data_IF_252601031602
#
_entry.id   IF_252601031602
#
_cell.length_a   1.000
_cell.length_b   1.000
_cell.length_c   1.000
_cell.angle_alpha   90.00
_cell.angle_beta   90.00
_cell.angle_gamma   90.00
#
_symmetry.space_group_name_H-M   'P 1'
#
loop_
_entity.id
_entity.type
_entity.pdbx_description
1 polymer ?
#
# COMPACT_ATOMS: atom_id res chain seq x y z
N UNK A 1 41.72 12.68 -0.99
CA UNK A 1 40.43 12.50 -0.29
C UNK A 1 39.42 13.79 0.47
N UNK A 2 38.00 13.23 -0.05
CA UNK A 2 37.12 14.17 0.59
C UNK A 2 37.36 14.30 2.27
N UNK A 3 37.49 15.55 2.77
CA UNK A 3 37.51 15.61 4.23
C UNK A 3 36.60 15.42 5.18
N UNK A 4 36.62 14.09 6.21
CA UNK A 4 35.84 13.32 6.36
C UNK A 4 34.81 14.09 7.47
N UNK A 5 35.86 15.16 8.17
CA UNK A 5 35.47 15.85 9.18
C UNK A 5 34.37 17.24 8.79
N UNK A 6 34.11 17.01 7.55
CA UNK A 6 32.58 18.13 7.62
C UNK A 6 31.50 17.21 7.35
N UNK A 7 31.22 16.09 7.58
CA UNK A 7 30.20 15.33 7.50
C UNK A 7 29.96 15.13 9.42
N UNK A 8 28.19 15.79 9.59
CA UNK A 8 27.87 15.78 10.65
C UNK A 8 27.65 14.59 11.60
N UNK A 9 29.00 14.26 12.55
CA UNK A 9 29.19 13.11 13.08
C UNK A 9 27.99 13.46 14.17
N UNK A 10 27.26 13.14 14.60
CA UNK A 10 25.85 13.29 16.02
C UNK A 10 26.11 14.49 16.36
N UNK A 11 25.45 14.79 17.15
CA UNK A 11 24.48 16.38 17.98
C UNK A 11 26.18 16.74 19.03
N UNK A 12 26.88 17.22 18.93
CA UNK A 12 28.18 17.33 20.00
C UNK A 12 27.57 17.98 21.25
N UNK A 13 26.14 18.37 21.54
CA UNK A 13 25.22 18.80 22.45
C UNK A 13 25.30 18.17 23.47
N UNK A 14 24.83 16.66 22.71
CA UNK A 14 24.51 15.69 23.77
C UNK A 14 25.92 15.02 24.39
N UNK A 15 26.29 15.81 25.80
CA UNK A 15 27.15 15.14 26.99
C UNK A 15 26.63 13.82 26.47
N UNK A 16 27.41 12.90 26.70
CA UNK A 16 27.28 11.08 26.62
C UNK A 16 26.70 11.03 27.51
N UNK A 17 25.34 10.75 27.63
CA UNK A 17 24.76 9.84 28.64
C UNK A 17 25.79 8.67 28.61
N UNK A 18 26.37 8.46 30.25
CA UNK A 18 26.93 7.90 30.21
C UNK A 18 28.17 6.57 29.55
N UNK A 19 28.99 6.40 29.23
CA UNK A 19 29.60 4.77 28.08
C UNK A 19 28.77 3.63 28.98
N UNK A 20 27.54 3.35 29.05
CA UNK A 20 26.85 2.63 29.29
C UNK A 20 26.31 1.68 28.38
N UNK A 21 26.94 0.51 28.70
CA UNK A 21 26.56 -0.54 27.28
C UNK A 21 24.83 -0.56 27.58
N UNK A 22 23.83 -0.57 26.34
CA UNK A 22 22.80 -0.69 26.33
C UNK A 22 22.23 -1.60 26.78
N UNK A 23 21.99 -1.38 27.91
CA UNK A 23 21.37 -2.37 28.95
C UNK A 23 19.64 -2.63 28.74
N UNK A 24 19.03 -3.49 28.64
CA UNK A 24 17.74 -3.36 28.77
C UNK A 24 17.39 -3.79 30.55
N UNK A 25 16.91 -3.11 31.33
CA UNK A 25 15.59 -3.06 32.41
C UNK A 25 13.97 -3.36 31.95
N UNK A 26 13.48 -4.29 32.90
CA UNK A 26 12.47 -3.45 33.24
C UNK A 26 12.16 -2.49 34.39
N UNK A 27 11.85 -1.60 33.30
CA UNK A 27 11.31 -0.60 34.46
C UNK A 27 10.22 -0.66 35.78
N UNK A 28 10.71 0.15 36.79
CA UNK A 28 9.27 -0.17 37.73
C UNK A 28 7.87 0.53 37.12
N UNK A 29 7.03 -0.27 37.57
CA UNK A 29 5.21 0.41 37.10
C UNK A 29 5.37 2.11 37.71
N UNK A 30 5.64 2.27 38.78
CA UNK A 30 5.57 3.51 39.73
C UNK A 30 6.65 4.17 39.00
N UNK A 31 7.89 4.30 38.36
CA UNK A 31 8.42 4.70 37.18
C UNK A 31 7.23 5.41 36.33
N UNK A 32 7.05 4.55 35.35
CA UNK A 32 6.28 4.67 34.10
C UNK A 32 5.03 5.03 34.78
N UNK A 33 4.28 4.85 35.06
CA UNK A 33 2.87 5.40 35.70
C UNK A 33 3.24 6.96 36.40
N UNK A 34 4.14 7.16 36.87
CA UNK A 34 4.67 8.81 37.64
C UNK A 34 5.24 9.50 36.51
N UNK A 35 5.79 9.18 35.37
CA UNK A 35 6.83 9.90 34.55
C UNK A 35 5.24 10.70 33.04
N UNK A 36 5.59 11.91 33.01
CA UNK A 36 4.42 12.45 32.14
C UNK A 36 5.17 11.48 30.51
N UNK A 37 6.15 11.76 30.54
CA UNK A 37 6.37 10.46 28.99
C UNK A 37 5.91 9.78 28.68
N UNK A 38 5.32 8.59 29.50
CA UNK A 38 4.03 7.59 28.85
C UNK A 38 2.75 7.77 29.78
N UNK A 39 2.54 9.10 29.86
CA UNK A 39 1.32 9.44 30.09
C UNK A 39 0.54 9.98 28.40
N UNK A 40 -0.57 8.70 28.33
CA UNK A 40 -1.35 8.87 27.25
C UNK A 40 -1.63 10.38 26.70
N UNK A 41 -1.84 10.61 25.42
CA UNK A 41 -2.66 12.08 24.87
C UNK A 41 -2.69 11.77 23.96
N UNK A 42 -4.32 12.16 23.35
CA UNK A 42 -4.50 12.11 22.30
C UNK A 42 -3.42 12.91 21.15
N UNK A 43 -2.97 11.77 20.19
CA UNK A 43 -1.81 11.77 18.97
C UNK A 43 -0.56 10.63 19.75
N UNK A 44 -0.89 10.49 20.74
CA UNK A 44 0.02 9.27 21.13
C UNK A 44 -0.63 8.00 20.84
N UNK A 45 -0.07 7.04 20.79
CA UNK A 45 0.01 5.34 20.46
C UNK A 45 -0.34 5.22 21.66
N UNK A 46 -1.45 4.57 21.55
CA UNK A 46 -1.84 4.03 23.29
C UNK A 46 -1.19 2.54 24.00
N UNK A 47 -0.60 2.69 24.69
CA UNK A 47 -0.13 1.26 25.23
C UNK A 47 -0.82 0.05 25.78
N UNK A 48 -1.45 1.04 26.91
CA UNK A 48 -2.25 0.48 27.71
C UNK A 48 -2.43 1.29 28.96
N UNK A 49 -2.66 0.40 30.36
CA UNK A 49 -3.19 1.13 31.17
C UNK A 49 -2.54 0.82 32.22
N UNK A 50 -1.89 1.53 33.62
CA UNK A 50 -1.85 1.16 34.84
C UNK A 50 -1.84 2.24 35.96
N UNK A 51 -3.05 0.70 36.58
CA UNK A 51 -4.16 1.58 37.38
C UNK A 51 -4.90 2.51 36.59
N UNK A 52 -5.57 3.43 36.71
CA UNK A 52 -6.23 4.30 36.58
C UNK A 52 -5.51 5.71 35.56
N UNK A 53 -4.22 5.16 35.11
CA UNK A 53 -3.28 6.01 34.11
C UNK A 53 -3.40 4.89 32.78
N UNK A 54 -3.65 5.73 31.56
CA UNK A 54 -3.81 5.36 30.48
C UNK A 54 -2.41 5.84 29.98
N UNK A 55 -1.59 4.93 29.34
CA UNK A 55 -0.24 4.85 28.91
C UNK A 55 -0.14 4.88 27.27
N UNK A 56 0.82 5.68 27.01
CA UNK A 56 1.07 6.10 25.58
C UNK A 56 2.41 6.57 25.51
N UNK A 57 2.89 6.62 24.30
CA UNK A 57 4.12 6.64 23.44
C UNK A 57 3.75 7.93 22.73
N UNK A 58 4.73 8.78 21.80
CA UNK A 58 4.84 9.41 20.58
C UNK A 58 6.24 8.85 20.24
N UNK A 59 6.30 8.38 19.04
CA UNK A 59 7.45 8.14 18.91
C UNK A 59 7.15 7.86 16.92
N UNK A 60 8.04 8.23 16.10
CA UNK A 60 8.15 8.19 14.77
C UNK A 60 8.59 7.07 14.46
N UNK A 61 9.28 6.24 14.77
CA UNK A 61 9.41 4.83 14.27
C UNK A 61 8.38 3.82 14.14
N UNK A 62 8.84 2.86 13.97
CA UNK A 62 7.94 1.66 13.40
C UNK A 62 7.97 0.85 14.97
N UNK A 63 6.36 0.46 15.18
CA UNK A 63 6.57 -0.16 16.79
C UNK A 63 6.06 -1.78 16.26
N UNK A 64 6.26 -2.64 16.69
CA UNK A 64 6.10 -4.26 16.91
C UNK A 64 5.44 -4.59 18.03
N UNK A 65 4.11 -5.33 17.82
CA UNK A 65 3.25 -6.18 19.01
C UNK A 65 3.46 -7.48 18.66
N UNK A 66 4.15 -7.88 19.42
CA UNK A 66 4.25 -9.89 19.55
C UNK A 66 3.18 -10.37 20.53
N UNK A 67 2.10 -10.87 20.21
CA UNK A 67 0.89 -11.44 21.24
C UNK A 67 0.46 -12.90 20.07
N UNK A 68 0.30 -13.63 21.58
CA UNK A 68 -0.53 -15.01 20.98
C UNK A 68 -2.15 -15.05 20.23
N UNK A 69 -2.70 -15.96 19.68
CA UNK A 69 -4.10 -15.90 19.67
C UNK A 69 -4.97 -15.93 20.91
N UNK A 70 -5.86 -14.69 20.82
CA UNK A 70 -6.73 -14.67 22.20
C UNK A 70 -6.00 -14.04 22.59
N UNK A 71 -4.88 -13.46 23.05
CA UNK A 71 -4.07 -12.95 24.04
C UNK A 71 -4.56 -11.24 24.15
N UNK A 72 -5.46 -10.71 23.46
CA UNK A 72 -5.92 -9.23 23.50
C UNK A 72 -5.30 -8.50 22.30
N UNK A 73 -4.52 -8.96 21.50
CA UNK A 73 -4.43 -7.38 20.70
C UNK A 73 -5.01 -6.59 20.43
N UNK A 74 -6.43 -7.51 19.51
CA UNK A 74 -7.20 -6.73 19.28
C UNK A 74 -7.75 -5.24 19.97
N UNK A 75 -7.66 -5.96 21.26
CA UNK A 75 -9.01 -4.80 22.26
C UNK A 75 -8.03 -4.01 23.11
N UNK A 76 -6.97 -4.61 23.03
CA UNK A 76 -5.82 -4.03 23.80
C UNK A 76 -5.42 -3.14 23.11
N UNK A 77 -4.57 -3.28 21.74
CA UNK A 77 -3.83 -2.34 21.25
C UNK A 77 -4.57 -1.74 19.85
N UNK A 78 -5.19 -2.42 19.22
CA UNK A 78 -5.31 -2.40 17.76
C UNK A 78 -6.67 -1.39 17.39
N UNK A 79 -7.73 -1.46 18.43
CA UNK A 79 -8.95 -1.19 18.60
C UNK A 79 -8.84 -0.12 19.27
N UNK A 80 -8.43 0.34 20.39
CA UNK A 80 -7.86 1.61 21.07
C UNK A 80 -7.33 2.38 20.20
N UNK A 81 -6.43 2.39 19.50
CA UNK A 81 -5.64 3.15 18.94
C UNK A 81 -6.56 3.58 17.28
N UNK A 82 -7.11 2.25 16.71
CA UNK A 82 -8.44 3.16 15.79
C UNK A 82 -9.49 3.93 16.26
N UNK A 83 -9.67 3.96 17.60
CA UNK A 83 -10.67 4.20 18.01
C UNK A 83 -10.49 6.13 18.59
N UNK A 84 -9.22 6.16 18.71
CA UNK A 84 -8.31 7.46 19.53
C UNK A 84 -7.78 8.65 18.81
N UNK A 85 -6.89 7.23 17.68
CA UNK A 85 -5.85 7.94 17.27
C UNK A 85 -6.53 9.45 16.52
N UNK A 86 -6.08 10.51 16.03
CA UNK A 86 -6.62 11.40 15.46
C UNK A 86 -5.94 11.59 14.22
N UNK A 87 -4.63 11.07 13.93
CA UNK A 87 -4.41 10.52 12.51
C UNK A 87 -4.85 9.84 11.35
N UNK A 88 -4.48 10.12 10.01
CA UNK A 88 -4.80 9.32 8.76
C UNK A 88 -4.27 7.73 9.35
N UNK A 89 -4.99 6.68 9.10
CA UNK A 89 -4.57 5.31 9.32
C UNK A 89 -5.27 4.74 8.05
N UNK A 90 -4.27 3.28 7.82
CA UNK A 90 -4.37 3.03 6.76
C UNK A 90 -4.69 1.06 7.53
N UNK A 91 -5.56 0.55 7.64
CA UNK A 91 -5.73 -0.47 8.45
C UNK A 91 -5.92 -1.83 7.31
N UNK A 92 -4.63 -2.49 7.51
CA UNK A 92 -5.11 -4.06 6.97
C UNK A 92 -5.96 -4.91 7.99
N UNK A 93 -7.35 -5.62 7.34
CA UNK A 93 -8.19 -5.95 8.57
C UNK A 93 -9.08 -6.99 7.35
N UNK A 94 -8.53 -8.05 7.64
CA UNK A 94 -8.96 -9.26 6.73
C UNK A 94 -10.19 -9.78 7.30
N UNK A 95 -10.40 -9.78 8.70
CA UNK A 95 -11.50 -10.20 8.97
C UNK A 95 -12.87 -9.25 9.04
N UNK A 96 -12.60 -7.83 8.83
CA UNK A 96 -13.50 -6.65 8.89
C UNK A 96 -13.35 -6.56 10.43
N UNK A 97 -12.99 -6.96 11.55
CA UNK A 97 -13.61 -6.97 12.48
C UNK A 97 -13.18 -5.09 13.29
N UNK A 98 -12.04 -5.04 12.52
CA UNK A 98 -12.22 -3.21 12.97
C UNK A 98 -12.56 -2.23 12.34
N UNK A 99 -12.73 -2.53 10.73
CA UNK A 99 -13.89 -1.60 10.73
C UNK A 99 -15.53 -1.48 10.79
N UNK A 100 -16.19 -2.90 10.97
CA UNK A 100 -16.85 -2.98 12.10
C UNK A 100 -17.37 -2.49 13.12
N UNK A 101 -16.65 -1.91 14.13
CA UNK A 101 -16.20 -1.44 15.26
C UNK A 101 -15.78 -0.26 15.38
N UNK A 102 -15.05 0.33 14.71
CA UNK A 102 -14.47 1.24 14.42
C UNK A 102 -14.73 2.81 13.62
N UNK A 103 -15.62 1.95 12.37
CA UNK A 103 -15.78 3.11 11.12
C UNK A 103 -16.23 3.98 11.64
N UNK A 104 -17.72 4.22 12.56
CA UNK A 104 -18.62 5.56 13.02
C UNK A 104 -17.78 5.70 13.76
N UNK A 105 -16.88 5.70 15.20
CA UNK A 105 -16.10 6.80 15.88
C UNK A 105 -15.02 7.41 14.86
N UNK A 106 -14.69 6.63 13.80
CA UNK A 106 -13.76 7.53 12.82
C UNK A 106 -13.97 8.83 11.98
N UNK A 107 -15.30 8.65 11.83
CA UNK A 107 -16.21 9.55 10.91
C UNK A 107 -17.03 10.25 11.62
N UNK A 108 -17.97 10.42 11.15
CA UNK A 108 -18.65 11.52 11.82
C UNK A 108 -19.67 11.16 12.95
N UNK A 109 -19.79 9.72 13.75
CA UNK A 109 -20.40 9.28 14.40
C UNK A 109 -21.80 8.38 14.01
N UNK A 110 -22.57 8.02 14.67
CA UNK A 110 -23.76 7.67 14.01
C UNK A 110 -24.72 7.87 15.68
N UNK A 111 -26.56 6.85 15.11
CA UNK A 111 -27.23 6.95 16.13
C UNK A 111 -26.44 6.52 18.47
N UNK A 112 -25.45 5.17 17.70
CA UNK A 112 -25.12 4.97 18.44
C UNK A 112 -23.78 5.41 19.02
N UNK A 113 -23.18 6.28 18.30
CA UNK A 113 -21.46 6.94 18.06
C UNK A 113 -21.70 8.06 18.28
N UNK A 114 -22.38 9.19 19.60
CA UNK A 114 -22.63 10.05 19.24
C UNK A 114 -21.54 11.25 19.13
N UNK A 115 -19.85 10.93 19.04
CA UNK A 115 -19.14 11.72 18.53
C UNK A 115 -18.06 11.09 17.62
N UNK A 116 -17.85 11.81 16.55
CA UNK A 116 -16.97 10.59 15.29
C UNK A 116 -15.72 11.69 16.32
N UNK A 117 -14.48 11.26 15.09
CA UNK A 117 -13.64 12.36 15.07
C UNK A 117 -13.62 12.88 13.69
N UNK A 118 -14.79 13.00 12.59
CA UNK A 118 -15.18 13.67 11.51
C UNK A 118 -14.17 13.49 10.02
N UNK A 119 -13.22 12.18 10.76
CA UNK A 119 -12.48 11.90 9.23
C UNK A 119 -13.15 11.23 8.28
N UNK A 120 -12.68 11.12 7.14
CA UNK A 120 -12.68 10.18 6.22
C UNK A 120 -12.86 8.71 6.22
N UNK A 121 -13.56 7.87 6.14
CA UNK A 121 -13.37 6.58 6.61
C UNK A 121 -14.09 5.87 5.01
N UNK A 122 -13.04 5.60 4.43
CA UNK A 122 -13.41 4.31 3.27
C UNK A 122 -13.14 2.83 3.39
N UNK A 123 -14.15 1.82 3.42
CA UNK A 123 -13.61 0.65 3.60
C UNK A 123 -13.56 -0.13 2.42
N UNK A 124 -12.17 -0.14 1.44
CA UNK A 124 -11.97 -1.37 0.46
C UNK A 124 -12.74 -3.28 0.88
N UNK A 125 -14.01 -3.11 0.59
CA UNK A 125 -14.61 -4.45 1.06
C UNK A 125 -15.21 -5.02 -0.18
N UNK A 126 -14.61 -5.37 -0.98
CA UNK A 126 -15.35 -6.31 -1.97
C UNK A 126 -16.46 -7.52 -1.95
N UNK A 127 -15.96 -8.07 -0.99
CA UNK A 127 -16.70 -9.57 -0.39
C UNK A 127 -17.51 -9.10 1.19
N UNK A 128 -17.73 -7.62 1.59
CA UNK A 128 -18.94 -7.50 2.53
C UNK A 128 -18.43 -7.89 3.74
N UNK A 129 -17.04 -8.52 3.80
CA UNK A 129 -16.89 -9.17 5.48
C UNK A 129 -17.28 -8.05 6.56
N UNK A 130 -16.93 -6.56 6.44
CA UNK A 130 -16.60 -5.65 7.52
C UNK A 130 -18.44 -5.59 8.01
N UNK A 131 -19.20 -5.78 6.79
CA UNK A 131 -20.76 -5.01 7.19
C UNK A 131 -20.99 -3.83 7.08
N UNK A 132 -20.08 -3.13 6.36
CA UNK A 132 -20.44 -1.59 6.09
C UNK A 132 -20.25 -1.69 4.43
N UNK A 133 -21.04 -0.72 3.82
CA UNK A 133 -20.35 -0.45 2.01
C UNK A 133 -19.09 0.10 2.02
N UNK A 134 -19.34 -0.84 0.94
CA UNK A 134 -17.72 -0.96 0.09
C UNK A 134 -17.23 0.42 -0.30
N UNK A 135 -15.89 1.18 -0.32
CA UNK A 135 -15.81 2.18 -1.47
C UNK A 135 -15.07 1.28 -2.61
N UNK A 136 -14.54 2.04 -3.28
CA UNK A 136 -13.67 1.87 -4.70
C UNK A 136 -12.45 2.92 -4.81
N UNK A 137 -11.42 1.92 -5.47
CA UNK A 137 -10.56 2.60 -5.26
C UNK A 137 -9.70 1.95 -6.97
N UNK A 138 -9.03 3.09 -7.90
CA UNK A 138 -8.97 2.94 -8.93
C UNK A 138 -6.89 3.60 -9.29
N UNK A 139 -6.16 2.61 -8.94
CA UNK A 139 -4.97 3.11 -8.66
C UNK A 139 -4.36 3.80 -9.96
N UNK A 140 -4.97 3.67 -11.12
CA UNK A 140 -4.69 4.28 -12.61
C UNK A 140 -5.52 5.67 -12.46
N UNK A 141 -6.87 6.37 -11.86
CA UNK A 141 -6.78 7.58 -11.67
C UNK A 141 -6.29 8.14 -11.60
N UNK A 142 -4.97 8.14 -10.38
CA UNK A 142 -3.68 9.13 -10.22
C UNK A 142 -2.93 9.25 -11.10
N UNK A 143 -3.26 8.59 -12.50
CA UNK A 143 -2.22 8.59 -13.14
C UNK A 143 -2.17 9.98 -14.55
N UNK A 144 -1.72 10.69 -14.42
CA UNK A 144 -1.72 11.55 -15.64
C UNK A 144 -0.46 11.25 -16.97
N UNK A 145 -0.87 10.82 -17.92
CA UNK A 145 -0.51 10.26 -19.08
C UNK A 145 0.77 11.78 -19.47
N UNK A 146 0.32 12.87 -19.13
CA UNK A 146 0.59 13.66 -20.21
C UNK A 146 2.07 14.75 -18.76
N UNK A 147 2.45 13.80 -17.62
CA UNK A 147 2.81 14.54 -16.84
C UNK A 147 4.70 13.72 -16.91
N UNK A 148 5.48 14.71 -16.43
CA UNK A 148 7.13 13.87 -16.79
C UNK A 148 7.46 12.46 -15.72
N UNK A 149 6.50 12.41 -14.60
CA UNK A 149 6.30 11.32 -13.62
C UNK A 149 5.44 10.18 -14.35
N UNK A 150 4.90 9.83 -15.33
CA UNK A 150 3.93 9.14 -15.86
C UNK A 150 4.53 7.84 -16.07
N UNK A 151 5.73 7.65 -16.57
CA UNK A 151 6.27 6.23 -16.92
C UNK A 151 7.36 5.95 -15.20
N UNK A 152 7.16 6.51 -14.34
CA UNK A 152 7.29 6.16 -13.14
C UNK A 152 6.36 5.96 -12.03
N UNK A 153 5.18 6.60 -12.15
CA UNK A 153 3.64 6.58 -11.87
C UNK A 153 3.16 4.83 -12.35
N UNK A 154 3.43 5.12 -13.24
CA UNK A 154 3.20 2.98 -13.84
C UNK A 154 3.83 2.47 -13.76
N UNK A 155 5.12 2.53 -13.23
CA UNK A 155 6.16 1.74 -12.78
C UNK A 155 5.98 1.00 -11.66
N UNK A 156 5.53 2.12 -10.29
CA UNK A 156 5.03 2.05 -9.22
C UNK A 156 3.87 1.02 -9.26
N UNK A 157 3.11 0.92 -10.05
CA UNK A 157 1.40 0.62 -10.04
C UNK A 157 2.27 -1.01 -10.40
N UNK A 158 2.77 -1.35 -11.72
CA UNK A 158 3.37 -2.54 -11.91
C UNK A 158 3.95 -3.36 -11.36
N UNK A 159 4.68 -2.84 -10.48
CA UNK A 159 5.81 -3.56 -9.55
C UNK A 159 4.50 -3.97 -8.17
N UNK A 160 3.94 -3.23 -7.84
CA UNK A 160 2.63 -3.45 -7.09
C UNK A 160 1.64 -4.74 -6.91
N UNK A 161 1.73 -4.54 -8.38
CA UNK A 161 0.84 -5.92 -9.57
C UNK A 161 1.63 -6.95 -9.47
N UNK A 162 2.65 -6.94 -9.82
CA UNK A 162 3.72 -8.20 -9.85
C UNK A 162 4.85 -8.82 -8.90
N UNK A 163 4.72 -9.61 -8.03
CA UNK A 163 5.88 -10.26 -7.22
C UNK A 163 6.84 -10.28 -8.03
N UNK A 164 8.14 -10.35 -7.31
CA UNK A 164 8.92 -10.44 -7.65
C UNK A 164 9.51 -12.00 -7.01
N UNK A 165 9.59 -12.64 -8.59
CA UNK A 165 9.86 -14.12 -8.06
C UNK A 165 11.47 -14.05 -8.07
N UNK A 166 12.41 -14.84 -7.49
CA UNK A 166 13.54 -15.13 -7.12
C UNK A 166 13.93 -16.44 -8.18
N UNK A 167 15.31 -16.42 -8.65
CA UNK A 167 15.96 -17.17 -9.25
C UNK A 167 15.32 -17.62 -10.45
N UNK A 168 15.44 -18.71 -11.08
CA UNK A 168 14.92 -18.76 -12.66
C UNK A 168 13.46 -17.74 -13.25
N UNK A 169 12.98 -17.44 -12.18
CA UNK A 169 11.48 -16.89 -12.57
C UNK A 169 11.49 -15.89 -12.50
N UNK A 170 12.81 -14.95 -12.00
CA UNK A 170 13.18 -13.19 -11.88
C UNK A 170 13.31 -12.54 -13.12
N UNK A 171 13.45 -13.70 -14.31
CA UNK A 171 13.01 -12.82 -15.80
C UNK A 171 12.03 -12.27 -16.27
N UNK A 172 10.94 -13.32 -16.33
CA UNK A 172 10.11 -13.20 -16.44
C UNK A 172 9.04 -12.70 -16.01
N UNK A 173 9.10 -12.34 -14.57
CA UNK A 173 8.55 -11.49 -13.28
C UNK A 173 9.21 -10.31 -13.92
N UNK A 174 10.67 -9.77 -14.25
CA UNK A 174 10.65 -8.41 -14.64
C UNK A 174 10.39 -7.63 -15.78
N UNK A 175 10.43 -8.97 -16.73
CA UNK A 175 9.59 -8.43 -18.18
C UNK A 175 7.91 -8.35 -18.06
N UNK A 176 7.22 -9.16 -17.51
CA UNK A 176 5.95 -8.95 -17.14
C UNK A 176 5.34 -7.80 -16.35
N UNK A 177 6.75 -7.17 -15.31
CA UNK A 177 6.55 -5.55 -14.96
C UNK A 177 6.76 -4.99 -16.16
N UNK A 178 7.26 -4.67 -16.75
CA UNK A 178 8.17 -3.76 -17.55
C UNK A 178 6.86 -3.78 -18.88
N UNK A 179 6.15 -4.77 -19.09
CA UNK A 179 5.23 -5.23 -20.40
C UNK A 179 3.81 -4.57 -19.71
N UNK A 180 3.67 -4.75 -18.54
CA UNK A 180 2.61 -3.99 -17.84
C UNK A 180 2.78 -2.44 -17.81
N UNK A 181 3.87 -1.59 -17.34
CA UNK A 181 3.75 -0.70 -17.17
C UNK A 181 3.67 0.28 -18.44
N UNK A 182 4.20 -0.44 -19.60
CA UNK A 182 3.68 0.28 -21.13
C UNK A 182 2.23 -0.40 -20.98
N UNK A 183 1.41 -1.05 -20.77
CA UNK A 183 -0.11 -1.39 -21.15
C UNK A 183 -1.06 -0.40 -20.13
N UNK A 184 -0.15 -0.18 -19.10
CA UNK A 184 -0.89 0.65 -18.01
C UNK A 184 -0.63 2.06 -18.65
N UNK A 185 0.17 2.27 -19.56
CA UNK A 185 0.44 3.73 -19.98
C UNK A 185 -0.70 3.90 -21.59
N UNK A 186 -0.68 2.55 -21.81
CA UNK A 186 -1.49 2.82 -23.48
C UNK A 186 -3.36 2.60 -22.71
N UNK A 187 -3.65 2.05 -21.81
CA UNK A 187 -4.68 2.28 -21.07
C UNK A 187 -5.03 3.98 -20.77
N UNK A 188 -4.31 4.57 -20.23
CA UNK A 188 -4.46 5.91 -19.52
C UNK A 188 -3.97 6.73 -20.71
N UNK A 189 -3.34 6.43 -21.73
CA UNK A 189 -3.40 7.53 -22.85
C UNK A 189 -4.29 7.53 -23.74
N UNK A 190 -4.68 6.18 -24.39
CA UNK A 190 -5.65 5.75 -25.54
C UNK A 190 -7.31 5.45 -24.72
N UNK A 191 -7.52 5.37 -23.49
CA UNK A 191 -8.80 4.84 -23.27
C UNK A 191 -9.52 6.14 -22.82
N UNK A 192 -10.90 6.22 -22.75
CA UNK A 192 -11.72 7.48 -22.25
C UNK A 192 -11.91 7.17 -21.29
N UNK A 193 -11.62 8.34 -20.01
CA UNK A 193 -11.32 8.31 -18.45
C UNK A 193 -12.21 7.34 -17.33
N UNK A 194 -13.61 7.18 -17.87
CA UNK A 194 -14.39 6.14 -17.54
C UNK A 194 -13.59 4.53 -17.74
N UNK A 195 -12.94 4.27 -18.64
CA UNK A 195 -12.19 3.12 -18.92
C UNK A 195 -10.58 3.01 -18.48
N UNK A 196 -9.95 3.90 -18.27
CA UNK A 196 -9.01 4.03 -17.29
C UNK A 196 -8.67 3.15 -15.80
N UNK A 197 -9.11 2.17 -15.74
CA UNK A 197 -8.94 1.05 -14.96
C UNK A 197 -8.15 -0.08 -15.08
N UNK A 198 -7.83 -1.25 -13.97
CA UNK A 198 -7.14 -2.49 -13.85
C UNK A 198 -8.12 -3.42 -14.30
N UNK A 199 -9.61 -3.38 -14.69
CA UNK A 199 -10.22 -4.39 -15.45
C UNK A 199 -9.94 -3.89 -17.29
N UNK A 200 -10.32 -2.91 -17.59
CA UNK A 200 -9.14 -2.39 -18.81
C UNK A 200 -8.21 -3.62 -19.02
N UNK A 201 -6.97 -3.30 -18.20
CA UNK A 201 -6.32 -3.76 -18.13
C UNK A 201 -6.03 -5.22 -18.80
N UNK A 202 -6.75 -5.68 -17.06
CA UNK A 202 -7.11 -7.04 -17.73
C UNK A 202 -7.54 -8.01 -19.04
N UNK A 203 -8.70 -6.77 -19.12
CA UNK A 203 -9.44 -7.09 -20.80
C UNK A 203 -7.94 -7.16 -22.05
N UNK A 204 -7.64 -6.45 -21.92
CA UNK A 204 -6.46 -6.43 -22.64
C UNK A 204 -5.03 -7.28 -22.81
N UNK A 205 -5.04 -8.09 -21.83
CA UNK A 205 -3.73 -8.70 -21.28
C UNK A 205 -4.60 -9.86 -21.45
N UNK A 206 -5.59 -10.40 -21.37
CA UNK A 206 -6.65 -11.93 -21.77
C UNK A 206 -7.29 -11.71 -23.33
N UNK A 207 -6.54 -10.55 -24.03
CA UNK A 207 -6.73 -10.89 -25.50
C UNK A 207 -6.87 -12.47 -26.11
N UNK A 208 -7.07 -12.77 -27.36
CA UNK A 208 -6.86 -14.42 -27.78
C UNK A 208 -5.95 -13.65 -28.76
N UNK A 209 -4.54 -14.25 -29.36
CA UNK A 209 -3.45 -14.42 -30.44
C UNK A 209 -3.65 -13.20 -30.91
N UNK A 210 -5.07 -12.95 -32.21
CA UNK A 210 -4.92 -12.00 -32.96
C UNK A 210 -5.59 -10.58 -32.60
N UNK A 211 -6.40 -10.39 -31.73
CA UNK A 211 -6.38 -9.12 -30.28
C UNK A 211 -5.21 -8.80 -29.76
N UNK A 212 -4.15 -9.77 -29.47
CA UNK A 212 -3.33 -9.29 -28.72
C UNK A 212 -1.96 -8.87 -29.71
N UNK A 213 -1.91 -9.01 -30.98
CA UNK A 213 -1.38 -8.56 -32.34
C UNK A 213 -1.78 -7.51 -32.50
N UNK A 214 -2.83 -6.89 -32.51
CA UNK A 214 -3.75 -5.97 -32.84
C UNK A 214 -3.40 -4.92 -31.94
N UNK A 215 -3.23 -5.21 -30.68
CA UNK A 215 -2.94 -4.59 -29.55
C UNK A 215 -1.77 -4.02 -29.64
N UNK A 216 -0.66 -5.11 -29.87
CA UNK A 216 0.90 -4.81 -30.36
C UNK A 216 0.59 -3.18 -30.90
N UNK A 217 0.46 -3.46 -32.63
CA UNK A 217 -0.12 -2.61 -33.47
C UNK A 217 -0.41 -1.47 -32.95
N UNK A 218 -1.57 -1.35 -32.20
CA UNK A 218 -2.06 -0.13 -31.82
C UNK A 218 -1.26 0.62 -30.89
N UNK A 219 -0.43 -0.42 -29.83
CA UNK A 219 0.76 0.53 -29.05
C UNK A 219 1.56 1.13 -29.94
N UNK A 220 2.16 0.35 -30.45
CA UNK A 220 3.21 0.77 -31.60
C UNK A 220 2.86 1.77 -32.33
N UNK A 221 2.12 2.68 -32.81
CA UNK A 221 1.30 4.08 -33.14
C UNK A 221 1.40 4.99 -31.87
N UNK A 222 1.13 4.27 -30.67
CA UNK A 222 1.46 4.99 -29.47
C UNK A 222 2.70 6.12 -29.00
N UNK A 223 2.74 7.10 -29.40
CA UNK A 223 3.76 8.29 -28.83
C UNK A 223 3.92 8.93 -27.13
N UNK A 224 2.99 8.48 -26.36
CA UNK A 224 2.55 8.87 -25.46
C UNK A 224 3.80 8.75 -24.23
N UNK A 225 3.73 9.23 -23.66
CA UNK A 225 4.74 9.20 -22.32
C UNK A 225 6.13 9.54 -23.11
N UNK A 226 6.40 9.89 -24.28
CA UNK A 226 8.11 10.25 -24.50
C UNK A 226 8.01 8.54 -25.11
N UNK A 227 6.76 8.28 -25.84
CA UNK A 227 7.40 6.62 -26.49
C UNK A 227 7.25 5.92 -26.05
N UNK A 228 7.45 5.31 -24.53
CA UNK A 228 7.56 4.14 -23.91
C UNK A 228 6.44 2.98 -24.35
N UNK A 229 5.60 3.48 -24.18
CA UNK A 229 4.03 2.53 -25.21
C UNK A 229 4.66 1.98 -26.20
N UNK A 230 4.72 2.75 -27.46
CA UNK A 230 5.52 2.46 -28.70
C UNK A 230 6.91 1.39 -27.75
N UNK A 231 7.84 1.81 -27.95
CA UNK A 231 8.97 0.47 -26.96
C UNK A 231 8.62 -0.19 -26.35
N UNK A 232 7.66 -0.27 -25.46
CA UNK A 232 7.13 -1.55 -25.08
C UNK A 232 6.46 -2.57 -26.11
N UNK A 233 6.01 -2.18 -26.64
CA UNK A 233 4.87 -2.87 -27.80
C UNK A 233 6.16 -3.69 -28.90
N UNK A 234 7.26 -3.04 -29.38
CA UNK A 234 7.93 -2.93 -29.87
C UNK A 234 9.05 -4.43 -29.27
N UNK A 235 9.15 -3.97 -28.22
CA UNK A 235 10.25 -4.82 -27.17
C UNK A 235 9.47 -6.39 -27.21
N UNK A 236 8.39 -6.54 -26.88
CA UNK A 236 7.44 -7.88 -26.71
C UNK A 236 7.27 -8.18 -28.03
N UNK A 237 7.10 -7.50 -29.16
CA UNK A 237 6.83 -7.77 -30.65
C UNK A 237 8.32 -8.79 -31.15
N UNK A 238 9.21 -8.27 -30.66
CA UNK A 238 10.61 -8.72 -31.16
C UNK A 238 10.96 -10.58 -30.32
N UNK A 239 10.52 -10.69 -29.18
CA UNK A 239 10.65 -11.97 -28.03
C UNK A 239 10.39 -12.63 -28.97
N UNK A 240 11.28 -14.15 -28.89
CA UNK A 240 10.97 -14.95 -29.51
C UNK A 240 9.68 -15.60 -28.64
N UNK A 241 8.91 -16.79 -29.65
CA UNK A 241 7.59 -17.11 -29.07
C UNK A 241 7.59 -17.04 -27.65
N UNK A 242 8.40 -18.26 -27.50
CA UNK A 242 8.22 -19.26 -26.13
C UNK A 242 8.49 -18.00 -25.26
N UNK A 243 9.31 -17.06 -25.42
CA UNK A 243 9.80 -15.97 -24.10
C UNK A 243 8.26 -15.13 -24.72
N UNK A 244 7.95 -14.56 -24.64
CA UNK A 244 6.95 -13.61 -24.69
C UNK A 244 5.54 -14.26 -24.34
N UNK A 245 5.06 -15.94 -24.58
CA UNK A 245 4.15 -16.90 -24.10
C UNK A 245 4.91 -16.78 -22.31
N UNK A 246 6.08 -16.71 -22.23
CA UNK A 246 6.00 -16.72 -21.29
C UNK A 246 6.46 -15.44 -20.07
N UNK A 247 6.23 -14.05 -20.94
CA UNK A 247 6.16 -13.22 -20.31
C UNK A 247 4.87 -13.01 -19.91
N UNK A 248 3.71 -12.96 -20.92
CA UNK A 248 2.22 -12.99 -21.24
C UNK A 248 1.72 -13.72 -20.21
N UNK A 249 1.93 -15.53 -19.79
CA UNK A 249 1.48 -16.11 -19.05
C UNK A 249 1.88 -15.80 -16.97
N UNK A 250 3.09 -14.80 -16.82
CA UNK A 250 3.56 -14.53 -15.66
C UNK A 250 2.63 -13.40 -15.67
N UNK A 251 2.55 -12.28 -16.60
CA UNK A 251 1.42 -11.23 -16.29
C UNK A 251 -0.12 -11.32 -15.99
N UNK A 252 -0.71 -12.30 -16.70
CA UNK A 252 -2.07 -13.24 -16.68
C UNK A 252 -1.97 -13.40 -15.15
N UNK A 253 -0.89 -14.41 -15.04
CA UNK A 253 -1.23 -15.08 -13.70
C UNK A 253 -1.03 -14.12 -12.17
N UNK A 254 -0.20 -13.11 -12.20
CA UNK A 254 -0.25 -12.19 -11.13
C UNK A 254 -0.92 -11.24 -11.51
N UNK A 255 -2.06 -11.27 -12.34
CA UNK A 255 -3.51 -10.34 -12.06
C UNK A 255 -4.70 -11.01 -12.40
N UNK A 256 -4.88 -12.26 -12.14
CA UNK A 256 -5.65 -13.28 -11.90
C UNK A 256 -6.88 -12.96 -11.19
N UNK A 257 -6.49 -12.40 -9.90
CA UNK A 257 -7.42 -11.84 -8.66
C UNK A 257 -8.71 -10.45 -9.53
N UNK A 258 -8.04 -10.05 -10.68
CA UNK A 258 -8.64 -8.89 -11.15
C UNK A 258 -9.87 -9.56 -11.67
N UNK A 259 -10.30 -11.18 -12.14
CA UNK A 259 -11.12 -11.97 -12.33
C UNK A 259 -12.57 -11.79 -11.70
N UNK A 260 -11.99 -11.80 -10.40
CA UNK A 260 -13.56 -11.45 -9.55
C UNK A 260 -14.27 -10.77 -9.51
N UNK A 261 -15.46 -11.33 -9.83
CA UNK A 261 -16.51 -10.22 -10.07
C UNK A 261 -16.89 -9.46 -8.94
N UNK A 262 -16.47 -9.59 -7.74
CA UNK A 262 -16.34 -9.17 -6.27
C UNK A 262 -15.48 -7.76 -6.69
N UNK A 263 -14.52 -8.23 -7.20
CA UNK A 263 -13.75 -6.61 -7.44
C UNK A 263 -13.86 -6.08 -8.57
N UNK A 264 -14.77 -6.48 -9.96
CA UNK A 264 -15.07 -5.49 -10.71
C UNK A 264 -16.00 -4.84 -10.53
N UNK A 265 -17.06 -4.73 -9.26
CA UNK A 265 -17.89 -3.88 -8.69
C UNK A 265 -17.48 -2.73 -8.33
N UNK A 266 -16.01 -2.52 -7.32
CA UNK A 266 -16.03 -1.76 -6.62
C UNK A 266 -14.46 -0.55 -7.58
#
# INVERSE_FOLDING_TARGET
MPDISKFPRGITSRKLRDNIAPYAVWADPKFIGGHPHWKYEPGKIFLGALDQQTIGVSDDRHMMTVAGNRAGKGVSAIIPNLLEYPGSILAIDPKGENARVTRNRRDQGSKNVKQGLGQDVYVLDPFGVSGHPTSSFNPLAMLNPTADTAVDDAALIAEALVIQEEGPGRHFSSAARNFLRGLILQVCSDEPPENRNLLRLRQLLTLDTEGFKLLLQVMQENDACGGVVRRTANSMAAKAENERSGVLSTAIEQTDFLDSPALARC
#
